data_IF_760575604329
#
_entry.id   IF_760575604329
#
_cell.length_a   1.000
_cell.length_b   1.000
_cell.length_c   1.000
_cell.angle_alpha   90.00
_cell.angle_beta   90.00
_cell.angle_gamma   90.00
#
_symmetry.space_group_name_H-M   'P 1'
#
loop_
_entity.id
_entity.type
_entity.pdbx_description
1 polymer ?
#
# COMPACT_ATOMS: atom_id res chain seq x y z
N UNK A 1 -14.71 -28.47 14.34
CA UNK A 1 -15.68 -28.30 15.53
C UNK A 1 -16.21 -26.98 15.18
N UNK A 2 -17.31 -26.79 15.76
CA UNK A 2 -17.71 -25.11 15.06
C UNK A 2 -17.27 -24.30 16.15
N UNK A 3 -16.56 -23.10 15.60
CA UNK A 3 -16.66 -22.08 16.38
C UNK A 3 -17.31 -21.17 16.95
N UNK A 4 -16.84 -20.89 18.37
CA UNK A 4 -17.88 -19.64 18.85
C UNK A 4 -17.95 -18.43 18.85
N UNK A 5 -19.38 -18.17 19.07
CA UNK A 5 -19.50 -16.36 18.64
C UNK A 5 -18.74 -15.39 18.99
N UNK A 6 -17.51 -15.86 20.72
CA UNK A 6 -16.73 -14.87 20.80
C UNK A 6 -15.18 -14.97 19.71
N UNK A 7 -15.05 -16.52 19.20
CA UNK A 7 -14.01 -17.05 18.65
C UNK A 7 -13.99 -16.06 17.03
N UNK A 8 -15.23 -16.47 16.61
CA UNK A 8 -15.33 -16.06 15.25
C UNK A 8 -15.46 -13.97 15.22
N UNK A 9 -15.50 -13.80 16.81
CA UNK A 9 -15.75 -11.90 16.41
C UNK A 9 -13.86 -11.76 16.77
N UNK A 10 -13.03 -12.52 17.55
CA UNK A 10 -11.71 -12.22 17.41
C UNK A 10 -10.88 -12.68 15.87
N UNK A 11 -11.47 -13.62 15.48
CA UNK A 11 -11.39 -13.95 14.55
C UNK A 11 -11.32 -12.84 13.14
N UNK A 12 -12.42 -11.97 13.10
CA UNK A 12 -13.14 -10.91 12.38
C UNK A 12 -11.71 -9.88 12.56
N UNK A 13 -12.02 -9.39 14.16
CA UNK A 13 -10.96 -8.37 14.22
C UNK A 13 -9.47 -8.35 13.75
N UNK A 14 -9.13 -9.44 13.80
CA UNK A 14 -7.61 -9.76 13.38
C UNK A 14 -7.60 -10.23 11.74
N UNK A 15 -8.19 -10.74 11.45
CA UNK A 15 -8.26 -11.15 9.58
C UNK A 15 -9.09 -9.84 8.13
N UNK A 16 -9.99 -9.67 9.46
CA UNK A 16 -11.21 -8.55 8.36
C UNK A 16 -10.16 -7.42 8.20
N UNK A 17 -10.15 -7.03 6.39
CA UNK A 17 -9.20 -5.50 6.56
C UNK A 17 -9.97 -4.45 6.03
N UNK A 18 -9.96 -3.30 6.82
CA UNK A 18 -10.39 -2.03 6.06
C UNK A 18 -9.28 -0.80 5.42
N UNK A 19 -10.03 0.15 4.82
CA UNK A 19 -9.07 0.78 4.35
C UNK A 19 -9.53 1.98 4.74
N UNK A 20 -8.38 2.15 5.67
CA UNK A 20 -8.18 3.57 6.42
C UNK A 20 -7.66 4.59 5.98
N UNK A 21 -7.38 4.74 4.21
CA UNK A 21 -7.04 6.09 3.64
C UNK A 21 -7.82 7.00 3.67
N UNK A 22 -9.06 6.78 4.12
CA UNK A 22 -9.48 8.50 4.55
C UNK A 22 -9.93 9.35 3.11
N UNK A 23 -9.60 8.23 2.10
CA UNK A 23 -10.22 8.44 1.09
C UNK A 23 -11.62 7.46 0.13
N UNK A 24 -12.60 8.32 -0.75
CA UNK A 24 -13.16 7.35 -0.83
C UNK A 24 -13.05 5.97 -1.54
N UNK A 25 -13.52 4.92 -1.52
CA UNK A 25 -13.31 4.04 -1.94
C UNK A 25 -13.07 4.06 -3.53
N UNK A 26 -13.75 4.97 -4.25
CA UNK A 26 -13.04 5.04 -5.88
C UNK A 26 -11.70 5.43 -5.84
N UNK A 27 -11.10 6.02 -4.74
CA UNK A 27 -9.83 6.77 -4.75
C UNK A 27 -8.65 5.65 -4.87
N UNK A 28 -8.90 4.83 -3.74
CA UNK A 28 -7.31 3.62 -4.05
C UNK A 28 -7.95 2.68 -5.14
N UNK A 29 -8.84 2.16 -5.76
CA UNK A 29 -9.03 1.59 -6.82
C UNK A 29 -8.39 2.52 -8.18
N UNK A 30 -8.83 3.56 -8.30
CA UNK A 30 -8.19 4.60 -9.57
C UNK A 30 -6.67 4.59 -9.06
N UNK A 31 -6.41 5.18 -7.95
CA UNK A 31 -4.98 5.49 -7.74
C UNK A 31 -3.68 4.85 -7.62
N UNK A 32 -4.02 3.67 -7.10
CA UNK A 32 -3.19 2.08 -6.79
C UNK A 32 -2.65 2.07 -8.39
N UNK A 33 -3.48 1.91 -9.42
CA UNK A 33 -3.48 1.35 -10.77
C UNK A 33 -2.89 2.84 -11.43
N UNK A 34 -2.64 4.09 -11.48
CA UNK A 34 -2.08 4.89 -12.09
C UNK A 34 -1.28 4.93 -11.33
N UNK A 35 -0.87 4.56 -9.89
CA UNK A 35 0.97 5.01 -9.13
C UNK A 35 1.50 4.08 -9.88
N UNK A 36 0.96 2.80 -9.69
CA UNK A 36 1.73 1.66 -10.46
C UNK A 36 1.95 2.02 -11.90
N UNK A 37 1.24 2.57 -12.99
CA UNK A 37 1.12 2.42 -14.42
C UNK A 37 2.08 4.02 -14.69
N UNK A 38 1.97 4.78 -13.87
CA UNK A 38 3.20 6.27 -14.62
C UNK A 38 4.61 5.94 -14.64
N UNK A 39 5.08 5.62 -13.55
CA UNK A 39 6.55 4.97 -13.29
C UNK A 39 6.89 3.82 -14.23
N UNK A 40 5.93 2.29 -14.66
CA UNK A 40 6.15 1.68 -15.43
C UNK A 40 6.45 1.93 -17.11
N UNK A 41 5.21 3.25 -17.50
CA UNK A 41 4.96 3.58 -18.71
C UNK A 41 6.43 4.74 -19.23
N UNK A 42 7.10 5.54 -18.29
CA UNK A 42 8.09 5.83 -18.39
C UNK A 42 9.00 5.42 -18.45
N UNK A 43 9.51 4.06 -17.68
CA UNK A 43 10.65 3.53 -17.84
C UNK A 43 10.56 2.49 -18.83
N UNK A 44 9.43 2.34 -19.52
CA UNK A 44 9.72 1.68 -20.85
C UNK A 44 9.81 2.17 -22.03
N UNK A 45 9.18 3.61 -21.70
CA UNK A 45 10.04 4.52 -22.73
C UNK A 45 10.93 5.22 -22.71
N UNK A 46 11.47 4.68 -21.67
CA UNK A 46 13.25 5.08 -21.71
C UNK A 46 13.89 4.34 -22.50
N UNK A 47 13.43 3.78 -21.78
CA UNK A 47 13.91 1.94 -22.48
C UNK A 47 13.77 1.79 -23.84
N UNK A 48 12.83 1.63 -24.62
CA UNK A 48 12.34 1.79 -25.64
C UNK A 48 13.61 2.96 -26.14
N UNK A 49 13.86 4.61 -25.89
CA UNK A 49 14.58 4.98 -26.70
C UNK A 49 16.39 4.66 -26.39
N UNK A 50 16.38 4.12 -25.55
CA UNK A 50 18.21 3.64 -25.04
C UNK A 50 18.42 2.22 -26.21
N UNK A 51 17.27 1.32 -25.93
CA UNK A 51 17.63 -0.01 -26.79
C UNK A 51 17.56 0.77 -28.32
N UNK A 52 16.45 1.79 -28.79
CA UNK A 52 17.01 2.65 -29.92
C UNK A 52 17.97 2.89 -30.86
N UNK A 53 18.95 3.26 -29.64
CA UNK A 53 20.64 3.62 -30.42
C UNK A 53 21.08 2.48 -30.65
N UNK A 54 21.13 0.98 -30.59
CA UNK A 54 21.73 0.32 -30.56
C UNK A 54 20.87 -0.87 -31.68
N UNK A 55 19.93 0.19 -32.13
CA UNK A 55 18.91 -1.13 -33.62
C UNK A 55 19.91 -0.49 -35.07
N UNK A 56 20.65 -1.09 -35.73
CA UNK A 56 21.21 -1.52 -36.58
C UNK A 56 22.50 -2.30 -36.80
N UNK A 57 22.88 -2.55 -38.01
CA UNK A 57 24.02 -3.35 -38.25
C UNK A 57 25.34 -2.71 -37.22
N UNK A 58 25.45 -4.10 -36.35
CA UNK A 58 25.73 -4.40 -35.26
C UNK A 58 27.63 -3.65 -34.76
N UNK A 59 27.68 -2.42 -34.20
CA UNK A 59 28.49 -1.83 -33.09
C UNK A 59 28.03 -2.01 -32.13
N UNK A 60 29.48 -3.11 -31.68
CA UNK A 60 29.24 -3.69 -30.46
C UNK A 60 29.38 -2.25 -29.48
N UNK A 61 30.36 -1.28 -29.50
CA UNK A 61 30.36 -0.41 -28.82
C UNK A 61 28.86 0.47 -28.57
N UNK A 62 28.20 0.36 -29.45
CA UNK A 62 27.03 0.92 -29.35
C UNK A 62 25.77 0.45 -28.61
N UNK A 63 26.15 -1.05 -28.35
CA UNK A 63 25.19 -2.36 -27.31
C UNK A 63 25.59 -2.16 -26.48
N UNK A 64 26.77 -1.80 -25.84
CA UNK A 64 27.69 -2.10 -24.52
C UNK A 64 27.52 -0.20 -23.85
N UNK A 65 27.04 0.64 -24.83
CA UNK A 65 26.72 2.14 -24.25
C UNK A 65 25.18 2.11 -24.56
N UNK A 66 24.46 1.59 -24.57
CA UNK A 66 23.05 1.19 -24.29
C UNK A 66 22.61 0.51 -23.35
N UNK A 67 23.83 -0.33 -22.91
CA UNK A 67 23.31 -1.37 -22.00
C UNK A 67 23.65 -0.80 -20.56
N UNK A 68 25.30 -0.17 -20.58
CA UNK A 68 25.84 1.01 -19.78
C UNK A 68 24.83 1.56 -19.33
N UNK A 69 24.14 2.40 -20.14
CA UNK A 69 23.39 3.88 -19.82
C UNK A 69 21.66 3.08 -19.41
N UNK A 70 21.39 2.24 -19.30
CA UNK A 70 20.11 1.33 -18.60
C UNK A 70 20.64 1.11 -17.34
N UNK A 71 21.88 0.32 -17.16
CA UNK A 71 22.04 -0.07 -15.74
C UNK A 71 22.29 1.20 -14.76
N UNK A 72 23.48 2.56 -15.16
CA UNK A 72 23.02 3.44 -14.85
C UNK A 72 22.20 3.97 -14.18
N UNK A 73 20.70 4.15 -14.49
CA UNK A 73 20.14 4.35 -14.20
C UNK A 73 18.79 3.87 -13.35
N UNK A 74 18.65 4.28 -12.12
CA UNK A 74 17.34 3.52 -11.51
C UNK A 74 15.86 3.34 -12.34
N UNK A 75 14.98 2.44 -12.21
CA UNK A 75 13.83 2.84 -12.50
C UNK A 75 12.92 3.64 -11.88
N UNK A 76 11.81 4.38 -12.26
CA UNK A 76 11.35 5.45 -11.64
C UNK A 76 10.43 4.85 -10.61
N UNK A 77 10.03 3.34 -10.37
CA UNK A 77 9.34 3.10 -9.51
C UNK A 77 9.67 2.49 -8.05
N UNK A 78 11.41 2.56 -8.34
CA UNK A 78 12.20 2.62 -7.34
C UNK A 78 12.62 4.10 -6.58
N UNK A 79 12.83 4.95 -7.82
CA UNK A 79 13.33 6.62 -7.45
C UNK A 79 12.21 7.62 -6.53
N UNK A 80 10.67 6.76 -6.61
CA UNK A 80 9.57 7.14 -6.25
C UNK A 80 9.14 6.43 -5.00
N UNK A 81 9.25 7.00 -3.52
CA UNK A 81 8.31 6.87 -2.42
C UNK A 81 7.52 5.93 -2.56
N UNK A 82 6.55 5.76 -3.44
CA UNK A 82 6.00 5.26 -3.31
C UNK A 82 5.39 3.37 -3.21
N UNK A 83 4.81 3.00 -1.97
CA UNK A 83 4.67 1.56 -1.50
C UNK A 83 3.14 1.34 -1.46
N UNK A 84 2.68 0.25 -1.96
CA UNK A 84 1.58 0.02 -1.97
C UNK A 84 1.48 -0.72 -0.59
N UNK A 85 0.52 -0.10 0.55
CA UNK A 85 0.60 -0.54 1.65
C UNK A 85 -0.95 -1.55 2.03
N UNK A 86 -0.88 -2.14 2.56
CA UNK A 86 -1.85 -3.20 2.81
C UNK A 86 -2.98 -2.72 3.46
N UNK A 87 -4.19 -2.78 3.60
CA UNK A 87 -5.52 -2.40 4.65
C UNK A 87 -5.04 -2.89 6.11
N UNK A 88 -5.84 -1.93 6.78
CA UNK A 88 -5.66 -1.89 8.36
C UNK A 88 -6.45 -3.29 8.61
N UNK A 89 -5.70 -3.84 9.74
CA UNK A 89 -6.82 -4.85 10.33
C UNK A 89 -7.95 -4.15 11.48
N UNK A 90 -9.32 -4.90 11.20
CA UNK A 90 -10.41 -4.50 11.45
C UNK A 90 -10.47 -3.77 13.31
N UNK A 91 -9.57 -4.78 14.12
CA UNK A 91 -9.54 -4.37 15.10
C UNK A 91 -8.87 -3.14 15.68
N UNK A 92 -7.49 -2.59 14.73
CA UNK A 92 -6.51 -1.33 14.73
C UNK A 92 -7.49 -0.17 14.14
N UNK A 93 -8.21 -0.59 13.06
CA UNK A 93 -9.25 0.51 12.83
C UNK A 93 -10.44 1.01 13.17
N UNK A 94 -11.13 0.40 14.47
CA UNK A 94 -12.10 0.19 15.26
C UNK A 94 -11.54 1.28 16.40
N UNK A 95 -10.53 0.69 16.97
CA UNK A 95 -9.34 1.26 17.90
C UNK A 95 -9.03 2.95 17.36
N UNK A 96 -7.86 3.54 16.30
CA UNK A 96 -8.28 4.68 15.63
C UNK A 96 -9.32 5.09 15.57
N UNK A 97 -10.81 4.58 15.16
CA UNK A 97 -11.95 5.73 15.44
C UNK A 97 -12.46 5.76 16.90
N UNK A 98 -12.29 5.08 17.71
CA UNK A 98 -12.64 5.40 19.10
C UNK A 98 -11.63 6.38 19.46
N UNK A 99 -10.17 6.37 19.70
CA UNK A 99 -8.90 7.17 19.88
C UNK A 99 -9.92 9.13 19.21
N UNK A 100 -9.96 8.71 17.90
CA UNK A 100 -10.74 9.74 17.19
C UNK A 100 -11.81 10.35 17.60
N UNK A 101 -12.48 9.93 18.27
CA UNK A 101 -13.78 10.17 18.83
C UNK A 101 -13.44 10.97 20.50
N UNK A 102 -12.68 10.29 20.94
CA UNK A 102 -12.13 11.18 21.97
C UNK A 102 -11.04 12.28 21.77
N UNK A 103 -10.41 12.75 21.29
CA UNK A 103 -9.74 13.72 20.13
C UNK A 103 -10.49 14.87 20.00
N UNK A 104 -12.19 14.43 19.31
CA UNK A 104 -12.89 15.26 19.16
C UNK A 104 -13.66 15.71 20.22
N UNK A 105 -13.78 14.86 21.37
CA UNK A 105 -14.12 15.51 22.54
C UNK A 105 -15.80 15.05 22.60
N UNK A 106 -16.15 14.12 21.44
CA UNK A 106 -17.62 13.43 21.21
C UNK A 106 -18.04 12.27 22.18
N UNK A 107 -17.00 11.54 23.00
CA UNK A 107 -16.89 10.51 23.65
C UNK A 107 -15.85 10.64 25.20
N UNK A 108 -15.99 9.67 26.34
CA UNK A 108 -15.37 10.21 27.14
C UNK A 108 -14.03 9.31 27.06
N UNK A 109 -13.10 9.73 27.08
CA UNK A 109 -11.71 9.01 27.41
C UNK A 109 -11.85 7.05 28.39
N UNK A 110 -12.49 7.62 29.31
CA UNK A 110 -12.46 5.97 29.85
C UNK A 110 -13.28 5.13 29.19
N UNK A 111 -14.49 5.46 29.15
CA UNK A 111 -15.20 4.66 28.04
C UNK A 111 -15.00 3.52 26.98
N UNK A 112 -14.11 4.65 25.93
CA UNK A 112 -13.84 4.01 24.76
C UNK A 112 -12.16 3.43 25.13
N UNK A 113 -11.57 3.96 26.53
CA UNK A 113 -10.45 2.62 26.47
C UNK A 113 -10.60 1.54 27.06
N UNK A 114 -11.92 1.75 27.54
CA UNK A 114 -12.44 -0.28 28.00
C UNK A 114 -12.58 -0.50 27.19
N UNK A 115 -13.13 -0.36 25.79
CA UNK A 115 -13.74 -0.63 24.42
C UNK A 115 -12.48 -1.11 23.72
N UNK A 116 -11.77 -0.35 24.04
CA UNK A 116 -10.40 -0.91 23.17
C UNK A 116 -9.50 -1.96 24.04
N UNK A 117 -9.51 -2.01 24.69
CA UNK A 117 -8.69 -3.56 25.92
C UNK A 117 -10.07 -4.37 25.47
N UNK A 118 -11.33 -4.09 25.47
CA UNK A 118 -11.92 -5.69 25.38
C UNK A 118 -11.76 -5.67 23.99
N UNK A 119 -11.50 -5.46 23.07
CA UNK A 119 -10.82 -5.45 21.49
C UNK A 119 -9.37 -6.25 21.91
N UNK A 120 -8.71 -5.51 22.47
CA UNK A 120 -6.92 -6.23 22.69
C UNK A 120 -7.01 -7.54 23.54
N UNK A 121 -8.08 -7.75 24.17
CA UNK A 121 -8.24 -8.90 24.50
C UNK A 121 -8.76 -10.16 24.05
N UNK A 122 -9.78 -10.18 23.02
CA UNK A 122 -10.20 -10.86 22.20
C UNK A 122 -9.21 -11.43 21.09
N UNK A 123 -7.96 -10.28 21.20
CA UNK A 123 -6.93 -10.51 20.17
C UNK A 123 -6.21 -11.66 20.57
N UNK A 124 -5.74 -11.64 22.14
CA UNK A 124 -4.78 -12.67 22.47
C UNK A 124 -5.38 -14.10 22.41
#
# INVERSE_FOLDING_TARGET
>A
MAKSPQEKKALSYAKDRRDAYGANNKASRKGIRRRKRQPNRADRRRESQVLGTALGPAVEAAAEAAESRLQATQPKGVSTLWKKWPDQALADHVENRLLRRVRRGMSDPAVEQARIERIRRGLR
#
